data_IF_004503226225
#
_entry.id   IF_004503226225
#
_cell.length_a   1.000
_cell.length_b   1.000
_cell.length_c   1.000
_cell.angle_alpha   90.00
_cell.angle_beta   90.00
_cell.angle_gamma   90.00
#
_symmetry.space_group_name_H-M   'P 1'
#
loop_
_entity.id
_entity.type
_entity.pdbx_description
1 polymer ?
#
# COMPACT_ATOMS: atom_id res chain seq x y z
N UNK A 1 -22.80 24.93 15.97
CA UNK A 1 -23.05 23.60 14.70
C UNK A 1 -22.55 23.98 13.54
N UNK A 2 -21.98 23.00 13.08
CA UNK A 2 -20.82 22.83 12.51
C UNK A 2 -21.07 21.56 11.18
N UNK A 3 -21.18 22.01 10.51
CA UNK A 3 -20.72 21.38 9.12
C UNK A 3 -19.72 21.85 8.00
N UNK A 4 -18.76 21.02 7.99
CA UNK A 4 -17.41 21.10 7.10
C UNK A 4 -17.96 19.84 5.81
N UNK A 5 -17.56 20.32 4.59
CA UNK A 5 -17.35 19.52 3.76
C UNK A 5 -15.54 20.59 2.97
N UNK A 6 -14.20 20.17 3.42
CA UNK A 6 -13.24 20.28 2.52
C UNK A 6 -13.52 19.61 1.02
N UNK A 7 -13.30 20.74 0.28
CA UNK A 7 -13.97 20.45 -1.55
C UNK A 7 -13.83 18.82 -1.97
N UNK A 8 -14.60 18.83 -3.43
CA UNK A 8 -14.78 17.49 -3.20
C UNK A 8 -13.07 16.69 -4.08
N UNK A 9 -12.69 16.27 -2.87
CA UNK A 9 -11.49 15.47 -3.04
C UNK A 9 -11.74 14.18 -3.88
N UNK A 10 -10.70 14.27 -4.66
CA UNK A 10 -10.68 13.27 -5.45
C UNK A 10 -10.17 11.74 -5.09
N UNK A 11 -10.65 10.80 -5.14
CA UNK A 11 -9.90 9.39 -4.52
C UNK A 11 -9.66 9.18 -5.87
N UNK A 12 -8.43 8.61 -6.64
CA UNK A 12 -8.50 8.08 -7.57
C UNK A 12 -8.20 6.37 -7.24
N UNK A 13 -8.84 5.06 -7.41
CA UNK A 13 -8.59 4.68 -6.85
C UNK A 13 -7.68 3.37 -8.02
N UNK A 14 -6.32 3.29 -8.12
CA UNK A 14 -5.68 2.48 -8.64
C UNK A 14 -5.20 1.18 -8.32
N UNK A 15 -4.59 1.05 -6.71
CA UNK A 15 -4.04 -0.03 -6.09
C UNK A 15 -5.15 -0.54 -4.69
N UNK A 16 -6.21 0.19 -4.38
CA UNK A 16 -6.79 -0.03 -3.16
C UNK A 16 -6.25 0.14 -2.36
N UNK A 17 -4.66 1.05 -1.87
CA UNK A 17 -4.09 0.91 -1.18
C UNK A 17 -4.52 1.81 -0.20
N UNK A 18 -3.85 2.08 1.09
CA UNK A 18 -3.08 3.39 2.15
C UNK A 18 -2.60 4.67 0.97
N UNK A 19 -2.01 4.56 0.16
CA UNK A 19 -1.45 5.59 -0.66
C UNK A 19 -2.25 5.79 -1.47
N UNK A 20 -3.07 5.21 -2.25
CA UNK A 20 -3.91 6.36 -2.49
C UNK A 20 -4.97 7.28 -2.19
N UNK A 21 -5.40 6.77 -0.80
CA UNK A 21 -5.52 7.56 0.13
C UNK A 21 -4.97 8.92 0.57
N UNK A 22 -3.86 8.36 1.19
CA UNK A 22 -2.81 9.68 1.27
C UNK A 22 -2.85 10.66 -0.16
N UNK A 23 -2.38 10.14 -1.28
CA UNK A 23 -2.23 10.75 -2.20
C UNK A 23 -3.61 11.73 -1.98
N UNK A 24 -4.57 11.63 -2.41
CA UNK A 24 -5.84 12.45 -2.21
C UNK A 24 -5.69 13.38 -1.46
N UNK A 25 -5.12 13.04 -0.27
CA UNK A 25 -5.41 14.13 1.05
C UNK A 25 -4.28 15.16 0.77
N UNK A 26 -3.11 14.11 0.46
CA UNK A 26 -2.05 15.56 0.04
C UNK A 26 -1.98 16.41 -0.42
N UNK A 27 -2.12 15.59 -2.32
CA UNK A 27 -2.36 16.74 -3.64
C UNK A 27 -3.42 17.38 -3.27
N UNK A 28 -4.94 17.42 -2.79
CA UNK A 28 -5.86 18.56 -2.42
C UNK A 28 -4.81 19.45 -1.46
N UNK A 29 -4.48 19.44 -0.31
CA UNK A 29 -3.90 20.23 0.46
C UNK A 29 -2.55 21.15 -0.14
N UNK A 30 -2.20 20.64 -1.18
CA UNK A 30 -1.17 21.11 -2.21
C UNK A 30 0.19 20.57 -1.73
N UNK A 31 0.88 19.74 -0.27
CA UNK A 31 1.27 19.10 0.42
C UNK A 31 2.24 18.44 -0.65
N UNK A 32 1.65 17.61 -1.91
CA UNK A 32 2.80 16.84 -2.49
C UNK A 32 2.09 16.85 -3.97
N UNK A 33 3.37 17.60 -5.02
CA UNK A 33 2.95 17.94 -6.31
C UNK A 33 3.07 16.90 -7.25
N UNK A 34 3.60 15.66 -6.69
CA UNK A 34 4.58 14.91 -7.98
C UNK A 34 3.02 14.38 -8.13
N UNK A 35 3.58 12.71 -9.19
CA UNK A 35 2.25 11.92 -9.49
C UNK A 35 2.32 11.12 -8.37
N UNK A 36 1.07 10.49 -8.45
CA UNK A 36 0.75 9.33 -7.50
C UNK A 36 1.78 7.97 -7.34
N UNK A 37 2.35 7.69 -8.51
CA UNK A 37 3.61 6.86 -8.46
C UNK A 37 4.85 7.28 -7.26
N UNK A 38 4.73 8.28 -7.53
CA UNK A 38 6.08 8.80 -6.89
C UNK A 38 6.46 9.08 -5.66
N UNK A 39 4.67 8.88 -4.80
CA UNK A 39 4.48 9.34 -3.81
C UNK A 39 4.55 7.66 -3.51
N UNK A 40 4.02 6.73 -4.26
CA UNK A 40 3.95 5.37 -3.86
C UNK A 40 5.55 4.74 -3.79
N UNK A 41 6.18 5.15 -5.01
CA UNK A 41 7.84 5.41 -4.60
C UNK A 41 8.55 5.81 -3.22
N UNK A 42 8.44 6.58 -2.99
CA UNK A 42 9.18 7.25 -2.06
C UNK A 42 9.06 7.31 -0.81
N UNK A 43 7.28 6.43 -0.17
CA UNK A 43 7.11 5.81 0.18
C UNK A 43 7.55 4.29 1.02
N UNK A 44 7.94 3.95 -0.32
CA UNK A 44 8.39 2.28 -0.55
C UNK A 44 7.20 1.29 -0.48
N UNK A 45 6.05 2.07 -0.26
CA UNK A 45 4.87 1.15 -0.41
C UNK A 45 4.61 0.60 -1.48
N UNK A 46 5.37 0.95 -2.92
CA UNK A 46 5.30 -0.11 -3.88
C UNK A 46 5.92 -1.06 -4.04
N UNK A 47 7.25 -1.32 -2.88
CA UNK A 47 8.13 -1.94 -3.39
C UNK A 47 7.79 -3.18 -1.98
N UNK A 48 6.75 -3.14 -1.50
CA UNK A 48 5.80 -3.87 -0.52
C UNK A 48 5.25 -5.49 -1.35
N UNK A 49 5.80 -6.67 -0.73
CA UNK A 49 5.01 -7.58 -1.50
C UNK A 49 4.94 -8.83 -0.25
N UNK A 50 4.06 -9.24 -0.04
CA UNK A 50 3.20 -10.53 1.10
C UNK A 50 1.98 -10.70 0.30
N UNK A 51 2.37 -11.92 0.87
CA UNK A 51 0.94 -12.74 0.62
C UNK A 51 0.46 -13.57 1.74
N UNK A 52 -0.64 -13.70 2.16
CA UNK A 52 -1.34 -15.32 2.48
C UNK A 52 -0.78 -16.51 2.02
N UNK A 53 -0.29 -17.28 2.12
CA UNK A 53 0.09 -18.63 1.78
C UNK A 53 -1.17 -19.75 0.85
N UNK A 54 -2.08 -19.42 1.65
CA UNK A 54 -3.70 -19.56 0.43
C UNK A 54 -4.14 -18.67 -0.51
N UNK A 55 -3.16 -17.57 -0.64
CA UNK A 55 -3.81 -16.45 -1.58
C UNK A 55 -4.96 -15.73 -0.87
N UNK A 56 -5.20 -15.15 0.11
CA UNK A 56 -6.50 -14.60 0.81
C UNK A 56 -6.26 -13.05 0.31
N UNK A 57 -7.66 -12.73 -0.01
CA UNK A 57 -7.45 -11.19 0.01
C UNK A 57 -7.10 -10.03 0.61
N UNK A 58 -6.61 -10.52 1.65
CA UNK A 58 -5.92 -9.40 2.90
C UNK A 58 -4.96 -9.69 2.87
N UNK A 59 -4.14 -10.51 1.85
CA UNK A 59 -2.63 -10.30 1.61
C UNK A 59 -2.51 -9.30 1.26
N UNK A 60 -2.74 -8.20 0.83
CA UNK A 60 -2.68 -6.68 0.35
C UNK A 60 -2.13 -5.82 1.34
N UNK A 61 -3.46 -6.21 2.77
CA UNK A 61 -3.41 -5.21 3.81
C UNK A 61 -3.25 -5.48 5.03
N UNK A 62 -2.60 -6.64 4.88
CA UNK A 62 -1.99 -7.37 6.07
C UNK A 62 -0.54 -7.02 6.26
N UNK A 63 -0.20 -5.74 7.13
CA UNK A 63 0.78 -4.95 7.86
C UNK A 63 0.79 -4.93 8.71
N UNK A 64 1.57 -4.25 9.56
CA UNK A 64 1.42 -2.94 10.33
C UNK A 64 1.39 -2.04 10.37
N UNK A 65 -0.04 -1.19 9.79
CA UNK A 65 -0.41 0.04 9.35
C UNK A 65 0.27 0.92 10.24
N UNK A 66 0.06 0.95 11.90
CA UNK A 66 0.56 2.43 12.70
C UNK A 66 2.38 2.27 11.92
N UNK A 67 2.90 1.04 12.02
CA UNK A 67 4.27 1.26 11.66
C UNK A 67 4.69 1.75 10.32
N UNK A 68 4.10 1.20 9.75
CA UNK A 68 3.91 1.68 7.68
C UNK A 68 3.65 2.67 7.66
N UNK A 69 2.39 3.43 8.08
CA UNK A 69 1.87 4.37 7.65
C UNK A 69 2.63 5.95 8.11
N UNK A 70 2.96 5.86 9.68
CA UNK A 70 3.95 6.54 10.38
C UNK A 70 5.56 6.87 9.33
N UNK A 71 5.81 5.56 9.16
CA UNK A 71 7.49 6.10 8.00
C UNK A 71 7.13 6.43 6.71
N UNK A 72 5.90 5.67 6.37
CA UNK A 72 5.62 6.54 5.04
C UNK A 72 5.60 8.31 5.14
N UNK A 73 4.76 8.58 6.31
CA UNK A 73 4.46 10.25 5.98
C UNK A 73 5.98 11.07 6.46
N UNK A 74 6.36 10.45 7.46
CA UNK A 74 7.81 10.56 7.98
C UNK A 74 9.07 10.72 6.56
N UNK A 75 9.07 9.93 5.62
CA UNK A 75 9.18 9.84 4.58
C UNK A 75 9.23 10.64 3.61
N UNK A 76 8.06 11.07 3.32
CA UNK A 76 7.66 12.57 2.87
C UNK A 76 7.69 13.76 3.34
N UNK A 77 7.90 14.23 4.26
CA UNK A 77 8.27 15.12 5.19
C UNK A 77 6.89 15.54 6.06
N UNK A 78 6.05 14.65 6.29
CA UNK A 78 4.53 14.71 6.54
C UNK A 78 4.40 14.41 7.91
N UNK A 79 4.06 15.44 8.75
CA UNK A 79 4.16 14.78 10.60
C UNK A 79 2.37 14.23 10.29
N UNK A 80 2.19 13.24 10.96
CA UNK A 80 1.26 12.62 11.15
C UNK A 80 0.54 11.98 12.73
N UNK A 81 -0.51 12.04 13.23
CA UNK A 81 -1.06 11.12 14.09
C UNK A 81 -1.77 10.69 13.63
N UNK A 82 -1.82 9.10 14.34
CA UNK A 82 -2.68 7.75 14.14
C UNK A 82 -2.78 7.23 14.88
N UNK A 83 -4.13 6.54 15.46
CA UNK A 83 -4.48 5.64 15.97
C UNK A 83 -5.39 4.03 15.72
N UNK A 84 -4.83 3.27 16.11
CA UNK A 84 -5.36 1.56 15.75
C UNK A 84 -5.77 0.76 17.28
N UNK A 85 -6.40 -0.28 16.35
CA UNK A 85 -6.75 -1.04 17.38
C UNK A 85 -7.97 -2.18 17.16
N UNK A 86 -8.53 -2.92 18.00
CA UNK A 86 -9.53 -3.43 17.75
C UNK A 86 -10.74 -2.98 18.73
N UNK A 87 -12.25 -3.04 18.12
CA UNK A 87 -13.46 -2.27 18.58
C UNK A 87 -13.98 -3.64 19.69
N UNK A 88 -13.70 -4.89 19.66
CA UNK A 88 -13.50 -5.57 21.07
C UNK A 88 -13.21 -5.35 22.34
N UNK A 89 -12.63 -4.10 21.97
CA UNK A 89 -11.70 -3.92 23.53
C UNK A 89 -12.09 -3.06 24.24
N UNK A 90 -12.33 -3.24 25.84
CA UNK A 90 -13.13 -2.51 26.82
C UNK A 90 -13.37 -1.10 26.47
N UNK A 91 -12.00 -0.66 26.03
CA UNK A 91 -11.68 1.03 26.34
C UNK A 91 -11.88 1.80 24.83
N UNK A 92 -12.86 0.75 23.43
CA UNK A 92 -13.05 1.21 22.57
C UNK A 92 -14.04 2.45 22.20
N UNK A 93 -14.73 2.36 23.22
CA UNK A 93 -15.84 3.39 23.65
C UNK A 93 -15.27 4.87 23.59
N UNK A 94 -14.02 5.05 24.37
CA UNK A 94 -13.15 5.94 24.28
C UNK A 94 -12.07 6.41 22.91
N UNK A 95 -11.58 5.29 22.41
CA UNK A 95 -11.50 5.68 21.53
C UNK A 95 -11.55 5.99 20.06
N UNK A 96 -12.98 5.60 19.69
CA UNK A 96 -13.77 5.78 19.13
C UNK A 96 -14.50 7.23 19.31
N UNK A 97 -14.11 7.99 20.24
CA UNK A 97 -15.21 9.28 20.94
C UNK A 97 -13.47 10.26 20.41
N UNK A 98 -12.43 9.73 20.66
CA UNK A 98 -11.24 10.65 20.32
C UNK A 98 -11.00 10.66 19.15
N UNK A 99 -11.04 9.56 18.15
CA UNK A 99 -10.72 9.15 16.68
C UNK A 99 -11.87 10.10 16.38
N UNK A 100 -13.19 10.63 16.61
CA UNK A 100 -14.14 11.12 16.04
C UNK A 100 -13.42 12.77 16.32
N UNK A 101 -13.24 13.15 17.25
CA UNK A 101 -12.42 14.72 17.26
C UNK A 101 -11.38 15.11 17.21
N UNK A 102 -10.29 14.08 16.91
CA UNK A 102 -9.38 14.00 15.74
C UNK A 102 -9.39 14.33 14.13
N UNK A 103 -10.05 13.66 13.74
CA UNK A 103 -10.28 13.80 12.42
C UNK A 103 -11.38 15.07 12.21
N UNK A 104 -12.24 15.50 13.31
CA UNK A 104 -13.00 16.51 12.95
C UNK A 104 -12.16 17.83 12.93
N UNK A 105 -11.11 17.59 14.07
CA UNK A 105 -10.05 18.71 14.57
C UNK A 105 -8.63 18.80 12.70
N UNK A 106 -8.53 17.50 12.48
CA UNK A 106 -8.03 17.92 10.84
C UNK A 106 -8.54 18.41 9.90
N UNK A 107 -9.66 18.11 9.61
CA UNK A 107 -10.98 18.75 8.97
C UNK A 107 -11.20 20.15 8.70
N UNK A 108 -11.40 20.31 10.10
CA UNK A 108 -11.59 22.14 10.72
C UNK A 108 -9.96 23.16 10.16
N UNK A 109 -8.61 21.89 9.64
CA UNK A 109 -7.56 22.98 9.34
C UNK A 109 -7.75 22.79 7.58
N UNK A 110 -8.84 22.16 7.40
CA UNK A 110 -9.00 21.78 5.78
C UNK A 110 -7.91 20.94 5.22
N UNK A 111 -7.73 19.98 6.01
CA UNK A 111 -6.90 18.52 6.01
C UNK A 111 -7.74 17.05 6.21
N UNK A 112 -8.24 16.52 5.23
CA UNK A 112 -8.52 14.94 4.96
C UNK A 112 -7.79 14.25 6.00
N UNK A 113 -8.72 12.91 6.63
CA UNK A 113 -8.44 11.98 7.44
C UNK A 113 -8.07 10.60 6.25
N UNK A 114 -7.46 9.62 6.67
CA UNK A 114 -7.42 8.67 6.42
C UNK A 114 -8.18 7.19 7.40
N UNK A 115 -9.11 6.69 7.22
CA UNK A 115 -9.64 5.82 7.80
C UNK A 115 -9.81 4.37 7.11
N UNK A 116 -9.79 3.37 8.38
CA UNK A 116 -9.98 1.83 7.87
C UNK A 116 -11.79 2.21 8.14
N UNK A 117 -12.25 1.58 6.63
CA UNK A 117 -14.12 1.18 6.51
C UNK A 117 -14.12 0.21 5.37
N UNK A 118 -13.57 -1.07 5.54
CA UNK A 118 -13.19 -2.66 5.30
C UNK A 118 -12.17 -2.14 4.00
N UNK A 119 -12.00 -1.10 3.58
CA UNK A 119 -10.96 -0.43 2.64
C UNK A 119 -10.30 1.11 3.13
N UNK A 120 -9.29 1.62 2.88
CA UNK A 120 -8.82 3.09 3.02
C UNK A 120 -9.51 3.73 2.39
N UNK A 121 -10.09 4.68 3.03
CA UNK A 121 -11.32 5.80 2.54
C UNK A 121 -10.85 7.25 2.80
N UNK A 122 -10.90 8.33 2.39
CA UNK A 122 -10.57 9.88 2.91
C UNK A 122 -12.07 9.92 3.53
N UNK A 123 -11.98 10.72 4.67
CA UNK A 123 -12.53 11.46 5.22
C UNK A 123 -12.76 12.73 4.99
N UNK A 124 -13.26 13.55 4.44
CA UNK A 124 -13.17 14.98 4.42
C UNK A 124 -14.63 16.01 5.03
N UNK A 125 -15.53 15.57 5.42
CA UNK A 125 -16.34 16.33 5.77
C UNK A 125 -17.15 15.95 7.26
N UNK A 126 -17.85 16.33 8.13
CA UNK A 126 -19.04 16.05 8.98
C UNK A 126 -20.02 16.93 8.71
N UNK A 127 -21.55 16.15 9.71
CA UNK A 127 -22.07 17.12 9.99
C UNK A 127 -22.58 16.57 11.87
N UNK A 128 -22.29 17.82 12.84
CA UNK A 128 -22.17 17.85 13.90
C UNK A 128 -23.58 17.21 14.43
N UNK A 129 -24.92 17.99 13.31
CA UNK A 129 -26.46 17.65 14.19
C UNK A 129 -27.08 16.63 13.45
N UNK A 130 -26.25 15.80 12.59
CA UNK A 130 -26.80 14.22 11.66
C UNK A 130 -25.57 13.38 12.72
N UNK A 131 -24.51 13.37 13.60
CA UNK A 131 -23.32 12.93 13.73
C UNK A 131 -22.98 11.81 12.82
N UNK A 132 -22.79 12.80 11.69
CA UNK A 132 -22.14 11.96 10.47
C UNK A 132 -20.93 12.10 9.99
N UNK A 133 -19.61 11.84 9.48
CA UNK A 133 -18.76 11.65 8.52
C UNK A 133 -19.18 12.07 7.22
N UNK A 134 -18.66 12.55 6.37
CA UNK A 134 -18.84 12.07 4.64
C UNK A 134 -17.36 11.54 4.10
N UNK A 135 -17.72 10.49 4.09
CA UNK A 135 -16.46 9.86 3.27
C UNK A 135 -16.26 9.43 1.94
N UNK A 136 -15.37 9.71 0.98
CA UNK A 136 -15.15 8.79 -0.55
C UNK A 136 -14.35 7.38 -0.27
N UNK A 137 -14.65 6.67 -0.68
CA UNK A 137 -14.24 5.28 -1.36
C UNK A 137 -13.51 5.50 -2.70
N UNK A 138 -13.70 6.04 -3.51
CA UNK A 138 -13.37 6.20 -4.80
C UNK A 138 -14.18 5.84 -5.91
N UNK A 139 -15.00 4.86 -5.45
CA UNK A 139 -16.09 4.03 -6.23
C UNK A 139 -17.21 5.05 -6.05
N UNK A 140 -17.90 5.67 -5.22
CA UNK A 140 -19.07 6.65 -5.73
C UNK A 140 -18.98 7.96 -5.55
N UNK A 141 -19.86 8.21 -6.84
CA UNK A 141 -19.46 9.71 -7.60
C UNK A 141 -20.25 10.65 -6.44
N UNK A 142 -20.91 10.40 -5.72
CA UNK A 142 -21.38 11.13 -4.44
C UNK A 142 -20.16 10.68 -2.88
N UNK A 143 -20.55 11.24 -2.12
CA UNK A 143 -20.34 11.16 -0.66
C UNK A 143 -20.83 10.27 0.01
N UNK A 144 -20.17 9.22 0.79
CA UNK A 144 -21.01 8.42 2.08
C UNK A 144 -20.65 8.69 3.25
N UNK A 145 -21.90 8.10 3.86
CA UNK A 145 -21.95 8.44 5.28
C UNK A 145 -21.63 7.63 6.11
N UNK A 146 -20.78 8.14 7.46
CA UNK A 146 -20.28 6.87 8.12
C UNK A 146 -21.01 7.39 9.54
N UNK A 147 -22.62 7.53 10.46
CA UNK A 147 -22.25 7.80 11.93
C UNK A 147 -20.94 7.22 12.60
N UNK A 148 -21.14 8.33 13.47
CA UNK A 148 -19.51 8.62 14.72
C UNK A 148 -19.91 7.32 15.53
N UNK A 149 -20.73 6.49 15.43
CA UNK A 149 -21.09 5.52 16.44
C UNK A 149 -20.75 4.34 15.35
N UNK A 150 -20.31 4.28 14.09
CA UNK A 150 -20.09 2.90 13.52
C UNK A 150 -18.48 3.25 12.92
N UNK A 151 -17.93 4.10 13.28
CA UNK A 151 -16.81 4.54 13.25
C UNK A 151 -15.67 3.11 13.84
N UNK A 152 -14.94 2.35 13.22
CA UNK A 152 -14.05 1.65 13.60
C UNK A 152 -15.30 0.08 13.67
N UNK A 153 -16.15 0.38 13.44
CA UNK A 153 -17.07 -1.25 13.28
C UNK A 153 -17.03 -1.65 11.94
N UNK A 154 -15.85 -2.76 11.49
CA UNK A 154 -16.36 -3.18 9.95
C UNK A 154 -15.82 -4.90 9.72
N UNK A 155 -16.04 -5.43 8.99
CA UNK A 155 -16.16 -6.71 8.84
C UNK A 155 -15.14 -7.57 9.88
N UNK A 156 -13.31 -6.95 9.64
CA UNK A 156 -13.02 -7.37 10.61
C UNK A 156 -12.81 -6.43 11.76
N UNK A 157 -12.40 -6.71 12.83
CA UNK A 157 -12.59 -6.47 14.26
C UNK A 157 -11.36 -5.17 14.50
N UNK A 158 -10.53 -4.67 13.69
CA UNK A 158 -9.32 -3.95 13.46
C UNK A 158 -10.12 -2.81 13.19
N UNK A 159 -9.45 -1.55 14.17
CA UNK A 159 -9.77 0.02 13.31
C UNK A 159 -8.55 0.33 13.20
N UNK A 160 -8.16 2.17 12.09
CA UNK A 160 -7.72 2.66 11.99
C UNK A 160 -8.30 3.71 11.31
N UNK A 161 -7.37 5.25 12.50
CA UNK A 161 -7.21 6.32 11.19
C UNK A 161 -5.79 7.00 11.27
N UNK A 162 -5.65 7.57 10.58
CA UNK A 162 -4.47 8.63 10.22
C UNK A 162 -5.06 10.20 9.97
N UNK A 163 -4.58 11.45 10.76
CA UNK A 163 -4.45 12.44 10.62
C UNK A 163 -2.72 13.28 9.85
N UNK A 164 -2.95 14.20 9.15
CA UNK A 164 -2.45 15.08 8.70
C UNK A 164 -2.04 16.26 9.28
N UNK A 165 -0.53 16.68 9.47
CA UNK A 165 -0.80 17.99 10.80
C UNK A 165 0.18 19.02 10.11
N UNK A 166 1.14 18.75 9.68
CA UNK A 166 2.44 19.86 9.10
C UNK A 166 3.15 19.06 7.87
N UNK A 167 3.62 19.74 7.20
CA UNK A 167 5.11 19.49 5.94
C UNK A 167 6.09 19.97 6.04
N UNK A 168 6.97 19.57 6.19
CA UNK A 168 8.64 19.47 6.16
C UNK A 168 9.23 20.17 4.72
N UNK A 169 9.72 20.84 4.11
CA UNK A 169 10.24 20.04 2.76
C UNK A 169 11.61 19.02 2.67
N UNK A 170 11.72 18.78 2.15
CA UNK A 170 12.61 17.62 1.73
C UNK A 170 13.67 17.55 0.86
N UNK A 171 14.48 16.84 1.04
CA UNK A 171 15.43 16.57 -0.35
C UNK A 171 14.79 15.14 -0.94
N UNK A 172 14.19 15.67 -1.98
CA UNK A 172 13.25 14.33 -3.13
C UNK A 172 14.86 13.46 -3.54
N UNK A 173 15.70 13.73 -3.58
CA UNK A 173 16.91 13.02 -3.97
C UNK A 173 17.09 11.93 -2.69
N UNK A 174 17.16 12.58 -1.67
CA UNK A 174 18.05 11.88 0.06
C UNK A 174 16.43 10.82 -0.18
N UNK A 175 14.98 10.96 -0.29
CA UNK A 175 13.96 10.11 -0.22
C UNK A 175 13.64 9.25 -1.07
N UNK A 176 14.45 9.62 -2.30
CA UNK A 176 14.53 8.49 -3.44
C UNK A 176 15.43 7.23 -3.19
N UNK A 177 16.85 8.06 -2.33
CA UNK A 177 17.88 6.83 -1.74
C UNK A 177 17.30 5.76 -0.87
N UNK A 178 16.22 6.80 0.41
CA UNK A 178 16.12 5.52 1.04
C UNK A 178 15.05 4.71 0.98
N UNK A 179 14.39 5.17 -0.02
CA UNK A 179 13.46 4.13 -0.68
C UNK A 179 13.72 3.03 -1.18
N UNK A 180 14.50 3.24 -1.89
CA UNK A 180 15.55 2.04 -2.67
C UNK A 180 15.87 0.95 -1.74
N UNK A 181 17.02 1.67 -0.57
CA UNK A 181 17.39 1.19 0.92
C UNK A 181 15.96 0.32 1.47
N UNK A 182 15.05 1.16 1.34
CA UNK A 182 13.80 0.22 2.18
C UNK A 182 13.10 -1.16 0.79
N UNK A 183 13.56 -0.71 -0.45
CA UNK A 183 13.47 -1.71 -1.27
C UNK A 183 13.94 -3.19 -1.08
N UNK A 184 15.48 -2.76 -0.56
CA UNK A 184 15.93 -4.08 -0.51
C UNK A 184 15.84 -4.70 0.73
N UNK A 185 15.54 -3.89 1.86
CA UNK A 185 14.90 -4.30 3.22
C UNK A 185 13.51 -5.25 3.35
N UNK A 186 12.82 -4.51 2.71
CA UNK A 186 11.30 -5.21 2.55
C UNK A 186 11.42 -6.79 1.82
N UNK A 187 12.68 -6.62 0.41
CA UNK A 187 12.43 -7.82 0.04
C UNK A 187 13.18 -8.92 0.96
N UNK A 188 14.27 -8.48 1.40
CA UNK A 188 14.99 -9.72 2.64
C UNK A 188 14.31 -10.27 3.55
N UNK A 189 13.63 -9.18 4.64
CA UNK A 189 12.81 -9.16 5.46
C UNK A 189 11.65 -9.74 5.75
N UNK A 190 11.30 -10.85 6.29
CA UNK A 190 9.94 -11.14 6.96
C UNK A 190 9.06 -9.85 7.46
N UNK A 191 7.56 -9.53 6.99
CA UNK A 191 7.50 -8.56 8.26
C UNK A 191 6.68 -9.57 9.73
N UNK A 192 7.50 -8.61 11.16
CA UNK A 192 7.71 -9.52 11.93
C UNK A 192 6.39 -9.54 12.90
N UNK A 193 5.41 -8.90 12.15
CA UNK A 193 3.88 -9.03 13.04
C UNK A 193 3.05 -9.93 12.03
N UNK A 194 3.59 -10.32 10.49
CA UNK A 194 3.06 -11.25 10.04
C UNK A 194 3.68 -12.86 10.37
N UNK A 195 2.93 -14.11 10.60
CA UNK A 195 3.69 -15.44 11.03
C UNK A 195 3.78 -16.09 9.95
N UNK A 196 5.11 -16.29 9.92
CA UNK A 196 5.80 -16.96 8.60
C UNK A 196 4.81 -18.34 7.88
N UNK A 197 4.68 -19.07 8.92
CA UNK A 197 3.74 -20.32 8.91
C UNK A 197 2.31 -20.35 7.86
N UNK A 198 1.68 -18.07 7.77
CA UNK A 198 0.45 -18.24 7.00
C UNK A 198 1.25 -16.80 5.94
N UNK A 199 1.89 -16.38 6.04
CA UNK A 199 2.60 -15.59 5.04
C UNK A 199 4.12 -15.41 4.55
N UNK A 200 3.84 -15.16 3.54
CA UNK A 200 5.55 -15.26 2.99
C UNK A 200 5.60 -13.68 2.45
N UNK A 201 6.90 -13.24 2.83
CA UNK A 201 6.96 -11.26 2.29
C UNK A 201 8.29 -11.49 1.33
N UNK A 202 8.33 -10.35 0.21
CA UNK A 202 9.49 -9.87 -0.18
C UNK A 202 9.82 -11.44 -1.46
N UNK A 203 10.76 -11.86 -1.30
CA UNK A 203 11.28 -13.18 -2.58
C UNK A 203 10.52 -14.00 -1.92
N UNK A 204 10.10 -14.35 -0.52
CA UNK A 204 9.48 -15.77 -0.38
C UNK A 204 7.90 -15.98 -0.88
N UNK A 205 7.40 -14.08 -1.20
CA UNK A 205 6.09 -14.18 -1.28
C UNK A 205 5.63 -15.05 -3.11
N UNK A 206 7.11 -14.97 -3.82
CA UNK A 206 6.66 -15.51 -5.26
C UNK A 206 6.97 -17.01 -4.82
N UNK A 207 7.73 -17.56 -4.04
CA UNK A 207 7.67 -18.99 -3.88
C UNK A 207 6.21 -19.21 -3.09
N UNK A 208 5.47 -18.83 -2.07
CA UNK A 208 4.36 -18.98 -1.69
C UNK A 208 3.09 -19.34 -2.51
N UNK A 209 3.13 -18.25 -3.93
CA UNK A 209 2.42 -17.96 -5.01
C UNK A 209 2.29 -19.19 -5.68
N UNK A 210 3.50 -19.56 -6.21
CA UNK A 210 3.91 -20.77 -7.02
C UNK A 210 3.30 -22.92 -6.49
N UNK A 211 3.41 -22.14 -5.34
CA UNK A 211 3.36 -23.31 -4.21
C UNK A 211 1.52 -23.84 -3.82
N UNK A 212 1.03 -22.63 -4.19
CA UNK A 212 -0.31 -22.16 -3.95
C UNK A 212 -0.74 -23.10 -5.00
N UNK A 213 -0.27 -22.12 -6.14
CA UNK A 213 -1.39 -22.59 -7.47
C UNK A 213 -0.78 -24.32 -8.33
N UNK A 214 0.45 -24.84 -7.58
CA UNK A 214 1.07 -26.16 -7.54
C UNK A 214 -0.21 -26.89 -7.28
N UNK A 215 -0.40 -26.75 -5.26
CA UNK A 215 -1.21 -27.54 -4.90
C UNK A 215 -2.40 -27.43 -5.07
N UNK A 216 -2.88 -26.47 -5.73
CA UNK A 216 -4.44 -26.30 -5.46
C UNK A 216 -5.02 -25.84 -4.70
N UNK A 217 -4.45 -25.74 -3.66
CA UNK A 217 -5.28 -24.97 -2.14
C UNK A 217 -4.97 -23.59 -1.97
N UNK A 218 -5.61 -22.92 -2.40
CA UNK A 218 -6.00 -21.35 -2.53
C UNK A 218 -7.00 -21.02 -2.56
N UNK A 219 -7.50 -19.57 -2.03
CA UNK A 219 -8.33 -19.10 -2.21
C UNK A 219 -8.53 -18.19 -3.97
N UNK A 220 -9.28 -18.63 -4.50
CA UNK A 220 -9.27 -18.32 -5.60
C UNK A 220 -9.92 -16.70 -6.33
N UNK A 221 -10.66 -16.64 -5.36
CA UNK A 221 -11.16 -14.74 -5.31
C UNK A 221 -10.08 -14.09 -4.67
N UNK A 222 -9.85 -14.52 -3.87
CA UNK A 222 -8.25 -13.65 -3.00
C UNK A 222 -7.55 -13.69 -3.76
N UNK A 223 -7.05 -14.50 -4.37
CA UNK A 223 -5.49 -14.87 -5.28
C UNK A 223 -6.16 -13.47 -6.60
N UNK A 224 -7.36 -13.96 -7.04
CA UNK A 224 -7.66 -12.84 -8.21
C UNK A 224 -7.52 -11.11 -7.45
N UNK A 225 -8.27 -11.20 -6.37
CA UNK A 225 -7.77 -9.32 -6.54
C UNK A 225 -6.99 -8.77 -5.43
N UNK A 226 -5.70 -10.00 -4.67
CA UNK A 226 -4.26 -9.89 -4.66
C UNK A 226 -3.46 -9.47 -6.16
N UNK A 227 -3.77 -10.75 -6.74
CA UNK A 227 -2.55 -10.22 -8.04
C UNK A 227 -3.14 -8.92 -9.02
N UNK A 228 -4.20 -8.49 -9.17
CA UNK A 228 -4.95 -6.92 -9.65
C UNK A 228 -4.58 -5.89 -8.51
N UNK A 229 -3.97 -5.61 -7.76
CA UNK A 229 -3.95 -5.19 -6.73
C UNK A 229 -1.69 -5.16 -6.79
N UNK A 230 -1.53 -6.21 -6.52
CA UNK A 230 0.12 -6.26 -7.00
C UNK A 230 0.69 -5.97 -8.47
N UNK A 231 -0.40 -6.14 -9.49
CA UNK A 231 -0.10 -6.02 -10.60
C UNK A 231 -0.27 -3.76 -11.10
N UNK A 232 -1.30 -3.52 -10.05
CA UNK A 232 -1.01 -1.69 -10.15
C UNK A 232 0.52 -1.29 -9.69
N UNK A 233 0.21 -2.41 -8.55
CA UNK A 233 1.67 -1.76 -7.60
C UNK A 233 3.03 -1.74 -8.35
N UNK A 234 3.57 -3.08 -9.05
CA UNK A 234 4.49 -3.32 -9.97
C UNK A 234 4.77 -2.14 -11.55
N UNK A 235 3.00 -1.55 -11.50
CA UNK A 235 3.21 -0.39 -12.46
C UNK A 235 3.52 0.87 -11.73
N UNK A 236 3.42 1.05 -10.21
CA UNK A 236 4.08 2.44 -10.05
C UNK A 236 4.91 2.20 -9.66
N UNK A 237 5.54 1.05 -9.19
CA UNK A 237 7.27 1.05 -9.26
C UNK A 237 7.66 1.14 -10.42
N UNK A 238 8.01 1.01 -11.95
CA UNK A 238 7.89 1.00 -12.73
C UNK A 238 8.21 2.57 -13.16
N UNK A 239 6.98 3.18 -12.93
CA UNK A 239 6.61 4.37 -13.48
C UNK A 239 7.69 5.14 -12.12
N UNK A 240 7.46 4.78 -11.01
CA UNK A 240 8.26 5.74 -9.81
C UNK A 240 10.13 5.48 -10.31
N UNK A 241 10.39 4.11 -10.65
CA UNK A 241 11.86 4.22 -10.83
C UNK A 241 11.97 4.51 -12.34
N UNK A 242 11.52 4.79 -13.51
CA UNK A 242 11.75 5.66 -14.24
C UNK A 242 11.66 7.17 -14.24
N UNK A 243 10.59 7.71 -13.93
CA UNK A 243 10.88 9.34 -13.19
C UNK A 243 12.18 9.76 -12.08
N UNK A 244 12.28 8.72 -10.99
CA UNK A 244 13.42 8.54 -10.32
C UNK A 244 14.73 8.70 -11.31
N UNK A 245 15.37 8.10 -12.11
CA UNK A 245 15.98 8.37 -13.31
C UNK A 245 16.32 9.91 -13.62
N UNK A 246 15.21 10.78 -13.59
CA UNK A 246 16.02 11.97 -13.70
C UNK A 246 16.73 12.97 -12.40
N UNK A 247 16.18 12.20 -11.80
CA UNK A 247 17.19 12.65 -10.02
C UNK A 247 18.39 11.74 -9.95
N UNK A 248 18.02 10.37 -9.90
CA UNK A 248 19.42 9.75 -10.05
C UNK A 248 19.63 8.76 -11.35
N UNK A 249 20.20 9.49 -12.19
CA UNK A 249 20.92 8.71 -13.57
C UNK A 249 21.13 7.01 -13.15
N UNK A 250 21.94 6.85 -12.11
CA UNK A 250 22.50 5.75 -11.76
C UNK A 250 21.34 4.51 -12.00
N UNK A 251 20.06 4.69 -11.61
CA UNK A 251 19.03 3.86 -11.63
C UNK A 251 18.41 3.16 -13.07
N UNK A 252 19.28 3.63 -14.09
CA UNK A 252 18.81 3.36 -15.05
C UNK A 252 18.67 1.82 -15.47
N UNK A 253 19.01 0.68 -15.15
CA UNK A 253 19.57 -0.70 -14.97
C UNK A 253 18.02 -1.29 -13.74
N UNK A 254 17.98 -0.57 -12.99
CA UNK A 254 17.07 -0.57 -11.89
C UNK A 254 15.33 -0.52 -12.64
N UNK A 255 15.46 0.73 -13.57
CA UNK A 255 13.95 0.91 -14.20
C UNK A 255 13.88 0.00 -15.26
N UNK A 256 14.67 -0.38 -15.95
CA UNK A 256 14.72 -1.37 -16.80
C UNK A 256 13.74 -2.50 -16.26
N UNK A 257 14.76 -3.47 -15.01
CA UNK A 257 14.41 -4.62 -14.28
C UNK A 257 12.69 -4.53 -13.79
N UNK A 258 12.43 -3.22 -13.11
CA UNK A 258 10.92 -2.84 -13.03
C UNK A 258 9.94 -2.82 -14.25
N UNK A 259 10.13 -2.37 -15.38
CA UNK A 259 9.67 -2.14 -16.78
C UNK A 259 9.00 -3.64 -17.03
N UNK A 260 10.25 -4.24 -16.90
CA UNK A 260 9.96 -5.97 -17.25
C UNK A 260 9.00 -6.72 -15.98
N UNK A 261 9.26 -5.97 -14.62
CA UNK A 261 8.50 -6.87 -13.79
C UNK A 261 7.00 -6.36 -14.02
N UNK A 262 6.59 -5.15 -14.35
CA UNK A 262 5.10 -4.42 -14.49
C UNK A 262 4.18 -5.33 -15.86
N UNK A 263 5.33 -5.20 -16.78
CA UNK A 263 4.84 -6.03 -18.28
C UNK A 263 4.50 -7.78 -17.74
N UNK A 264 5.62 -8.45 -17.19
CA UNK A 264 4.80 -9.52 -16.67
C UNK A 264 3.81 -10.06 -15.45
N UNK A 265 3.40 -9.01 -14.85
CA UNK A 265 2.19 -8.55 -13.79
C UNK A 265 1.35 -8.81 -14.98
N UNK A 266 1.02 -7.59 -16.03
CA UNK A 266 0.45 -7.29 -16.95
C UNK A 266 0.20 -8.57 -17.52
N UNK A 267 0.41 -9.91 -18.06
CA UNK A 267 0.43 -10.94 -18.39
C UNK A 267 0.06 -11.62 -17.64
N UNK A 268 0.17 -11.76 -16.55
CA UNK A 268 -0.37 -12.73 -15.65
C UNK A 268 -1.76 -12.28 -15.46
N UNK A 269 -2.30 -11.02 -15.63
CA UNK A 269 -3.61 -10.08 -15.25
C UNK A 269 -4.42 -10.95 -16.19
N UNK A 270 -3.95 -10.97 -17.74
CA UNK A 270 -4.72 -11.46 -19.13
C UNK A 270 -4.89 -13.06 -18.94
N UNK A 271 -3.91 -13.42 -18.06
CA UNK A 271 -4.29 -14.97 -18.26
C UNK A 271 -5.50 -15.24 -17.35
N UNK A 272 -5.41 -14.25 -15.93
CA UNK A 272 -6.43 -14.93 -15.04
C UNK A 272 -7.73 -14.34 -15.39
N UNK A 273 -8.20 -13.46 -16.45
CA UNK A 273 -9.11 -13.45 -17.59
C UNK A 273 -10.26 -14.20 -18.00
N UNK A 274 -8.78 -15.07 -18.66
CA UNK A 274 -8.86 -16.41 -19.66
C UNK A 274 -9.03 -17.80 -18.96
N UNK A 275 -8.30 -17.88 -17.70
CA UNK A 275 -8.36 -19.07 -16.68
C UNK A 275 -10.04 -18.88 -16.03
N UNK A 276 -10.83 -17.70 -15.80
CA UNK A 276 -12.16 -17.87 -15.61
C UNK A 276 -13.43 -17.99 -16.40
N UNK A 277 -12.81 -17.95 -17.85
CA UNK A 277 -13.75 -18.99 -18.75
C UNK A 277 -13.49 -20.25 -19.52
N UNK A 278 -12.23 -20.93 -18.49
CA UNK A 278 -11.56 -22.07 -19.11
C UNK A 278 -12.50 -22.89 -18.38
N UNK A 279 -12.66 -24.23 -19.50
CA UNK A 279 -12.88 -25.97 -19.13
C UNK A 279 -11.91 -26.81 -18.07
N UNK A 280 -12.15 -27.37 -17.60
CA UNK A 280 -11.09 -28.16 -16.32
C UNK A 280 -9.77 -28.47 -17.34
N UNK A 281 -9.27 -29.50 -18.08
CA UNK A 281 -8.19 -29.82 -18.76
C UNK A 281 -7.43 -28.16 -19.38
N UNK A 282 -7.71 -27.39 -19.98
CA UNK A 282 -7.55 -25.98 -20.13
C UNK A 282 -7.32 -25.47 -19.21
N UNK A 283 -8.00 -25.36 -17.86
CA UNK A 283 -7.67 -24.85 -16.89
C UNK A 283 -6.18 -25.00 -16.08
N UNK A 284 -5.57 -26.42 -15.81
CA UNK A 284 -4.46 -27.22 -15.57
C UNK A 284 -2.97 -26.06 -16.93
N UNK A 285 -3.41 -25.72 -18.11
CA UNK A 285 -2.62 -25.32 -18.94
C UNK A 285 -2.53 -23.97 -18.29
N UNK A 286 -3.58 -23.24 -18.13
CA UNK A 286 -3.53 -21.93 -17.48
C UNK A 286 -2.56 -21.27 -16.39
N UNK A 287 -2.98 -22.28 -14.98
CA UNK A 287 -2.29 -22.72 -14.43
C UNK A 287 -0.35 -22.73 -14.69
N UNK A 288 0.08 -23.68 -15.03
CA UNK A 288 1.23 -24.02 -15.47
C UNK A 288 1.96 -22.93 -16.13
N UNK A 289 1.38 -22.08 -16.82
CA UNK A 289 1.63 -20.64 -17.53
C UNK A 289 1.80 -19.58 -16.50
N UNK A 290 0.68 -19.48 -15.79
CA UNK A 290 0.92 -18.39 -14.56
C UNK A 290 2.04 -19.05 -13.28
N UNK A 291 2.31 -19.98 -13.18
CA UNK A 291 3.44 -20.17 -12.00
C UNK A 291 4.79 -20.36 -13.27
N UNK A 292 4.90 -20.55 -14.45
CA UNK A 292 6.09 -19.97 -15.33
C UNK A 292 6.26 -17.95 -15.34
N UNK A 293 4.92 -17.30 -15.32
CA UNK A 293 5.10 -15.75 -15.11
C UNK A 293 5.46 -15.57 -13.25
N UNK A 294 5.13 -16.05 -12.75
CA UNK A 294 5.45 -15.93 -11.51
C UNK A 294 7.03 -16.30 -11.49
N UNK A 295 7.12 -16.99 -11.94
CA UNK A 295 9.04 -17.34 -11.58
C UNK A 295 9.80 -16.51 -12.41
N UNK A 296 9.15 -15.96 -13.66
CA UNK A 296 10.12 -14.88 -14.26
C UNK A 296 10.02 -13.50 -13.83
N UNK A 297 8.89 -13.03 -12.95
CA UNK A 297 8.44 -11.99 -12.45
C UNK A 297 9.42 -12.50 -10.87
N UNK A 298 9.45 -12.95 -10.43
CA UNK A 298 10.97 -13.63 -9.53
C UNK A 298 12.26 -13.22 -9.83
N UNK A 299 12.31 -13.65 -10.89
CA UNK A 299 13.86 -13.35 -12.02
C UNK A 299 13.66 -12.06 -11.89
N UNK A 300 12.52 -11.13 -12.27
CA UNK A 300 12.87 -10.03 -12.56
C UNK A 300 12.57 -8.99 -11.28
N UNK A 301 12.21 -9.19 -10.40
CA UNK A 301 12.68 -8.35 -9.16
C UNK A 301 13.67 -9.01 -8.08
N UNK A 302 13.98 -9.58 -8.25
CA UNK A 302 15.27 -10.17 -8.03
C UNK A 302 16.69 -9.49 -8.72
N UNK A 303 16.56 -9.55 -9.84
CA UNK A 303 17.98 -8.59 -10.99
C UNK A 303 17.34 -6.91 -10.59
N UNK A 304 16.49 -6.29 -10.66
CA UNK A 304 16.15 -5.12 -9.63
C UNK A 304 16.63 -4.47 -8.05
N UNK A 305 16.45 -5.75 -7.49
CA UNK A 305 17.23 -5.53 -6.36
C UNK A 305 18.33 -6.07 -6.13
N UNK A 306 19.28 -6.40 -6.84
CA UNK A 306 20.66 -7.21 -7.18
C UNK A 306 21.21 -5.43 -7.54
N UNK A 307 20.50 -5.17 -8.40
CA UNK A 307 21.05 -3.56 -9.77
C UNK A 307 21.04 -2.54 -8.17
N UNK A 308 20.00 -2.16 -7.08
CA UNK A 308 19.97 -1.78 -6.32
C UNK A 308 20.89 -1.88 -5.19
N UNK A 309 21.19 -3.04 -4.87
CA UNK A 309 21.95 -3.47 -3.71
C UNK A 309 23.54 -2.97 -4.30
N UNK A 310 23.81 -3.57 -5.44
CA UNK A 310 25.06 -3.06 -6.52
C UNK A 310 25.54 -0.79 -6.29
N UNK A 311 24.05 -0.31 -6.79
CA UNK A 311 24.50 1.03 -6.19
C UNK A 311 24.22 1.51 -5.23
N UNK A 312 23.56 0.54 -4.23
CA UNK A 312 23.75 1.18 -2.58
C UNK A 312 24.86 0.39 -1.93
N UNK A 313 25.98 -0.50 -2.39
CA UNK A 313 27.22 -1.33 -1.46
C UNK A 313 27.68 -0.39 -0.62
N UNK A 314 28.48 1.19 -0.63
CA UNK A 314 28.87 1.84 0.14
C UNK A 314 27.80 2.17 1.18
N UNK A 315 26.95 3.02 1.48
CA UNK A 315 26.03 3.21 2.08
C UNK A 315 25.15 2.20 2.89
N UNK A 316 25.03 1.01 2.49
CA UNK A 316 24.37 -0.22 3.18
C UNK A 316 25.02 -1.00 4.14
N UNK A 317 26.59 -1.26 4.06
CA UNK A 317 27.48 -1.80 4.56
C UNK A 317 27.88 -0.79 5.90
N UNK A 318 27.70 0.25 5.81
CA UNK A 318 27.71 1.57 7.31
C UNK A 318 26.47 1.66 8.29
N UNK A 319 24.98 1.35 7.36
CA UNK A 319 23.73 1.21 8.25
C UNK A 319 23.92 -0.08 9.46
N UNK A 320 24.35 -1.08 8.56
CA UNK A 320 24.02 -2.15 9.73
C UNK A 320 25.14 -2.54 10.97
N UNK A 321 26.01 -1.54 11.08
CA UNK A 321 26.82 -1.04 11.74
C UNK A 321 26.43 0.00 13.27
N UNK A 322 25.46 0.76 12.72
CA UNK A 322 24.80 1.69 13.82
C UNK A 322 23.68 1.11 14.50
N UNK A 323 23.80 0.88 15.37
CA UNK A 323 22.90 0.12 16.11
C UNK A 323 21.75 1.09 16.60
N UNK A 324 21.32 2.64 16.57
CA UNK A 324 20.90 3.56 16.99
C UNK A 324 18.71 3.70 16.02
N UNK A 325 18.92 2.98 14.98
CA UNK A 325 17.91 2.84 14.24
C UNK A 325 17.21 1.44 13.97
N UNK A 326 16.97 1.06 15.41
CA UNK A 326 16.31 -0.15 15.01
C UNK A 326 14.88 -0.37 15.94
#
# INVERSE_FOLDING_TARGET
>A
MKQVIVHPLRLNMESYSFTDAMYGILSEKGWFSLPKYMLSGMTAACFRFSVHRKLHRDSTTAYNWMAEHLVAADLVGITASQCAGFNFAPTFPLYQRHAVLDIKSSIDRSTGAVLWKDQFVIVNGYNDNEEVFYYTDGHAVAYQELPFCELGRNDSPYWYYQVYEDQLEIDVLQVIKESFIQAVFKWETHDLMLPESEYACGLKAYDAIVEALRAGDYDAAGAHTTFNVYAAVKKDAARYTEEARTYWPALDIVAVHYTLLATIFDEILKRLDVFEMSTLPHAQLQINKLIELFQDAKIAETSAIQSIQTLLQEPIANRFHDIGLR
#
